data_IF_701563071096
#
_entry.id   IF_701563071096
#
_cell.length_a   1.000
_cell.length_b   1.000
_cell.length_c   1.000
_cell.angle_alpha   90.00
_cell.angle_beta   90.00
_cell.angle_gamma   90.00
#
_symmetry.space_group_name_H-M   'P 1'
#
loop_
_entity.id
_entity.type
_entity.pdbx_description
1 polymer ?
#
# COMPACT_ATOMS: atom_id res chain seq x y z
N UNK A 1 -4.70 20.24 2.17
CA UNK A 1 -5.01 18.93 2.66
C UNK A 1 -7.02 18.80 3.19
N UNK A 2 -6.91 17.91 2.09
CA UNK A 2 -8.63 17.24 2.43
C UNK A 2 -8.53 16.72 3.37
N UNK A 3 -9.44 16.32 5.20
CA UNK A 3 -9.32 16.01 5.49
C UNK A 3 -10.40 15.02 5.27
N UNK A 4 -10.22 13.45 5.36
CA UNK A 4 -11.07 11.92 5.29
C UNK A 4 -12.02 12.33 5.50
N UNK A 5 -12.50 12.83 6.85
CA UNK A 5 -13.94 13.55 6.85
C UNK A 5 -14.78 14.46 5.94
N UNK A 6 -14.06 15.15 5.28
CA UNK A 6 -14.68 15.83 3.90
C UNK A 6 -14.90 14.88 2.85
N UNK A 7 -14.11 13.79 2.43
CA UNK A 7 -14.47 12.95 1.83
C UNK A 7 -15.95 11.98 1.79
N UNK A 8 -15.96 11.96 3.20
CA UNK A 8 -17.06 11.37 3.81
C UNK A 8 -18.53 12.77 3.62
N UNK A 9 -18.39 13.16 4.10
CA UNK A 9 -19.13 14.53 3.86
C UNK A 9 -19.82 14.82 2.89
N UNK A 10 -18.68 15.35 1.50
CA UNK A 10 -19.02 15.53 0.43
C UNK A 10 -19.45 14.06 -0.47
N UNK A 11 -19.21 13.11 -0.03
CA UNK A 11 -19.09 12.01 -0.76
C UNK A 11 -18.38 11.94 -2.45
N UNK A 12 -17.25 12.76 -2.00
CA UNK A 12 -16.04 12.81 -2.99
C UNK A 12 -14.67 13.33 -2.82
N UNK A 13 -13.53 12.65 -3.39
CA UNK A 13 -12.52 13.33 -2.64
C UNK A 13 -11.45 13.17 -4.24
N UNK A 14 -9.98 14.18 -3.86
CA UNK A 14 -9.33 14.44 -4.92
C UNK A 14 -8.12 13.34 -5.22
N UNK A 15 -8.12 12.90 -6.04
CA UNK A 15 -6.67 12.19 -6.90
C UNK A 15 -5.63 12.49 -7.40
N UNK A 16 -4.96 12.33 -7.80
CA UNK A 16 -3.69 13.09 -8.54
C UNK A 16 -4.88 14.18 -9.37
N UNK A 17 -4.82 15.24 -8.72
CA UNK A 17 -5.45 16.60 -9.52
C UNK A 17 -6.83 16.32 -9.83
N UNK A 18 -7.57 14.80 -9.75
CA UNK A 18 -8.73 14.99 -9.96
C UNK A 18 -9.78 14.44 -9.11
N UNK A 19 -11.31 15.35 -9.41
CA UNK A 19 -12.10 14.82 -8.34
C UNK A 19 -12.62 13.54 -8.97
N UNK A 20 -12.89 12.45 -7.33
CA UNK A 20 -13.31 11.26 -7.71
C UNK A 20 -14.67 10.88 -6.42
N UNK A 21 -15.13 10.21 -6.79
CA UNK A 21 -16.26 9.58 -5.71
C UNK A 21 -15.85 8.72 -4.41
N UNK A 22 -16.06 8.82 -3.65
CA UNK A 22 -15.35 8.67 -2.32
C UNK A 22 -15.26 6.96 -2.20
N UNK A 23 -16.49 6.19 -3.04
CA UNK A 23 -16.05 5.04 -2.76
C UNK A 23 -14.15 4.68 -3.64
N UNK A 24 -14.18 5.50 -4.94
CA UNK A 24 -13.01 5.07 -5.50
C UNK A 24 -11.85 5.88 -4.99
N UNK A 25 -12.12 6.81 -3.81
CA UNK A 25 -10.82 7.34 -3.03
C UNK A 25 -10.64 6.43 -2.08
N UNK A 26 -11.35 5.84 -1.39
CA UNK A 26 -11.23 4.63 -0.31
C UNK A 26 -10.52 3.94 -1.39
N UNK A 27 -10.80 3.27 -2.07
CA UNK A 27 -10.24 1.71 -2.92
C UNK A 27 -8.92 2.25 -3.42
N UNK A 28 -8.70 3.41 -3.57
CA UNK A 28 -7.36 4.02 -4.29
C UNK A 28 -6.32 4.27 -3.03
N UNK A 29 -6.73 5.19 -1.75
CA UNK A 29 -6.32 4.78 -0.43
C UNK A 29 -5.81 3.29 -0.22
N UNK A 30 -6.74 2.66 0.19
CA UNK A 30 -6.44 1.11 0.63
C UNK A 30 -5.02 0.35 -0.23
N UNK A 31 -5.61 1.04 -1.25
CA UNK A 31 -4.24 0.37 -2.40
C UNK A 31 -3.10 0.72 -1.99
N UNK A 32 -3.12 1.97 -1.69
CA UNK A 32 -1.57 3.10 -2.00
C UNK A 32 -1.19 2.74 -0.03
N UNK A 33 -1.96 2.47 0.86
CA UNK A 33 -1.57 2.21 2.19
C UNK A 33 -1.02 0.78 1.95
N UNK A 34 -1.09 -0.07 1.46
CA UNK A 34 -0.63 -1.74 1.31
C UNK A 34 0.67 -1.87 0.48
N UNK A 35 0.19 -0.69 -0.23
CA UNK A 35 1.86 -0.41 -1.11
C UNK A 35 3.24 -0.03 -0.20
N UNK A 36 2.64 1.04 0.41
CA UNK A 36 3.64 1.39 1.36
C UNK A 36 3.96 0.40 2.41
N UNK A 37 2.99 -0.21 2.92
CA UNK A 37 3.40 -1.08 3.92
C UNK A 37 4.63 -2.39 3.12
N UNK A 38 4.30 -2.79 1.91
CA UNK A 38 4.88 -3.84 0.76
C UNK A 38 6.59 -2.31 0.82
N UNK A 39 6.28 -1.50 0.62
CA UNK A 39 7.88 -0.65 0.33
C UNK A 39 8.55 -0.87 2.13
N UNK A 40 7.94 -0.39 2.87
CA UNK A 40 8.63 -0.70 4.39
C UNK A 40 9.59 -2.00 4.73
N UNK A 41 8.92 -3.03 4.13
CA UNK A 41 9.77 -4.45 3.91
C UNK A 41 10.33 -4.44 2.77
N UNK A 42 10.42 -3.57 1.61
CA UNK A 42 11.40 -3.76 0.84
C UNK A 42 12.90 -3.59 0.24
N UNK A 43 13.75 -4.36 -0.04
CA UNK A 43 15.15 -3.60 0.05
C UNK A 43 14.70 -2.47 -0.51
N UNK A 44 15.78 -1.42 0.08
CA UNK A 44 16.11 -0.08 -0.88
C UNK A 44 16.50 0.22 -1.68
N UNK A 45 16.83 -0.87 -2.86
CA UNK A 45 17.45 -1.22 -4.18
C UNK A 45 15.98 -1.68 -5.25
N UNK A 46 15.41 -1.70 -4.07
CA UNK A 46 13.91 -2.60 -5.30
C UNK A 46 13.00 -1.52 -5.73
N UNK A 47 12.23 -1.82 -6.82
CA UNK A 47 11.48 -0.47 -7.92
C UNK A 47 10.81 -0.34 -6.96
N UNK A 48 9.69 -0.42 -5.91
CA UNK A 48 8.55 0.06 -4.93
C UNK A 48 9.76 1.45 -3.78
N UNK A 49 10.80 1.09 -3.58
CA UNK A 49 11.32 1.67 -2.70
C UNK A 49 11.57 2.97 -3.63
N UNK A 50 12.21 3.01 -4.75
CA UNK A 50 13.05 3.97 -5.29
C UNK A 50 11.73 4.44 -5.81
N UNK A 51 10.31 3.99 -6.46
CA UNK A 51 9.42 4.78 -6.58
C UNK A 51 8.38 5.63 -5.59
N UNK A 52 8.65 5.24 -3.83
CA UNK A 52 8.59 6.04 -3.31
C UNK A 52 9.29 6.98 -2.98
N UNK A 53 10.61 7.12 -2.95
CA UNK A 53 11.49 8.01 -3.08
C UNK A 53 11.16 9.22 -4.03
N UNK A 54 10.80 8.74 -5.31
CA UNK A 54 10.78 9.32 -6.03
C UNK A 54 9.20 10.43 -6.24
N UNK A 55 8.67 9.51 -5.26
CA UNK A 55 7.39 10.91 -4.89
C UNK A 55 7.53 11.48 -3.47
N UNK A 56 9.09 11.83 -3.23
CA UNK A 56 8.80 12.46 -2.16
C UNK A 56 9.12 11.96 -0.55
N UNK A 57 9.13 10.86 0.05
CA UNK A 57 8.89 9.70 0.88
C UNK A 57 10.04 8.76 1.16
N UNK A 58 10.61 9.29 1.82
CA UNK A 58 11.77 8.28 2.35
C UNK A 58 11.31 7.16 2.88
N UNK A 59 11.80 6.11 2.40
CA UNK A 59 11.45 4.40 2.87
C UNK A 59 11.90 5.36 4.16
N UNK A 60 13.00 4.99 5.03
CA UNK A 60 13.83 5.65 6.49
C UNK A 60 12.21 5.80 7.25
N UNK A 61 11.73 6.99 6.32
CA UNK A 61 10.27 7.13 7.54
C UNK A 61 9.15 6.55 7.35
N UNK A 62 9.31 5.10 6.65
CA UNK A 62 8.10 4.84 6.38
C UNK A 62 8.14 3.62 7.69
N UNK A 63 7.04 3.64 8.45
CA UNK A 63 7.39 2.42 9.25
C UNK A 63 6.83 1.24 8.92
N UNK A 64 8.21 -0.03 9.21
CA UNK A 64 8.03 -1.22 9.40
C UNK A 64 6.28 -1.81 10.40
N UNK A 65 5.16 -2.80 9.63
CA UNK A 65 4.33 -2.71 10.49
C UNK A 65 5.32 -4.01 11.14
N UNK A 66 5.30 -4.03 12.76
CA UNK A 66 6.02 -5.04 13.36
C UNK A 66 4.87 -6.46 13.47
N UNK A 67 3.95 -5.93 12.69
CA UNK A 67 2.35 -7.28 13.13
C UNK A 67 1.95 -7.24 11.28
N UNK A 68 1.59 -8.31 11.17
CA UNK A 68 0.46 -9.09 10.01
C UNK A 68 -0.72 -8.68 10.35
N UNK A 69 -0.99 -7.81 11.02
CA UNK A 69 -2.71 -7.63 11.06
C UNK A 69 -3.03 -7.01 10.10
N UNK A 70 -4.55 -6.59 9.80
CA UNK A 70 -4.97 -5.66 9.22
C UNK A 70 -4.62 -4.55 10.10
N UNK A 71 -5.08 -3.71 8.84
CA UNK A 71 -4.88 -2.22 8.76
C UNK A 71 -5.57 -1.41 10.52
N UNK A 72 -6.58 -2.00 10.44
CA UNK A 72 -7.24 -1.23 11.65
C UNK A 72 -7.58 -1.65 13.08
N UNK A 73 -6.06 -3.21 12.70
CA UNK A 73 -5.80 -3.44 14.10
C UNK A 73 -4.26 -3.02 14.51
N UNK A 74 -3.96 -2.48 13.61
CA UNK A 74 -2.43 -2.26 13.69
C UNK A 74 -2.52 -0.71 15.05
N UNK A 75 -1.10 -0.34 15.39
CA UNK A 75 -0.72 0.60 16.73
C UNK A 75 -1.37 1.91 16.14
N UNK A 76 -1.52 3.02 16.84
CA UNK A 76 -2.42 3.91 16.53
C UNK A 76 -1.25 4.94 15.37
N UNK A 77 -0.11 4.99 15.85
CA UNK A 77 1.13 5.04 15.10
C UNK A 77 1.44 5.22 14.03
N UNK A 78 1.25 3.58 13.81
CA UNK A 78 1.66 2.79 12.48
C UNK A 78 0.82 3.41 11.64
N UNK A 79 -0.57 2.87 12.20
CA UNK A 79 -1.88 3.55 11.23
C UNK A 79 -1.91 5.34 10.61
N UNK A 80 -1.34 5.91 11.65
CA UNK A 80 -0.66 7.50 11.41
C UNK A 80 0.12 7.53 10.02
N UNK A 81 1.36 6.44 10.26
CA UNK A 81 2.39 7.10 9.32
C UNK A 81 1.69 6.48 7.85
N UNK A 82 1.32 4.96 7.88
CA UNK A 82 0.81 4.44 6.37
C UNK A 82 0.23 5.43 6.12
N UNK A 83 -1.09 6.20 6.73
CA UNK A 83 -2.16 7.00 5.76
C UNK A 83 -1.82 8.49 5.54
N UNK A 84 -0.78 8.80 6.20
CA UNK A 84 0.00 10.09 6.13
C UNK A 84 0.83 9.97 4.65
N UNK A 85 1.63 9.09 4.67
CA UNK A 85 2.27 8.22 3.15
C UNK A 85 1.73 8.33 2.19
N UNK A 86 -0.17 7.65 2.28
CA UNK A 86 -0.36 7.26 1.05
C UNK A 86 -1.02 8.33 0.65
N UNK A 87 -1.45 9.19 1.72
CA UNK A 87 -1.74 10.72 1.19
C UNK A 87 -1.53 11.49 1.00
N UNK A 88 -0.15 11.50 0.82
CA UNK A 88 1.09 12.11 0.45
C UNK A 88 1.26 12.01 -1.50
N UNK A 89 1.02 10.41 -1.56
CA UNK A 89 1.10 9.67 -2.48
C UNK A 89 -0.26 10.12 -3.85
N UNK A 90 -1.35 10.11 -3.43
CA UNK A 90 -2.52 10.72 -3.56
C UNK A 90 -3.13 12.07 -4.00
N UNK A 91 -2.04 12.93 -3.01
CA UNK A 91 -1.89 14.45 -3.40
C UNK A 91 -1.19 14.79 -4.65
N UNK A 92 -0.24 13.51 -5.25
CA UNK A 92 0.55 14.44 -6.16
C UNK A 92 -0.16 14.86 -6.96
N UNK A 93 0.19 15.55 -8.05
CA UNK A 93 -0.20 15.89 -9.12
C UNK A 93 0.04 14.78 -10.60
N UNK A 94 -0.89 14.30 -11.36
CA UNK A 94 -0.82 13.36 -12.50
C UNK A 94 0.44 13.80 -13.11
N UNK A 95 1.11 14.64 -13.17
CA UNK A 95 2.22 14.78 -13.73
C UNK A 95 3.36 14.72 -13.21
N UNK A 96 3.21 14.75 -11.75
CA UNK A 96 4.31 14.41 -11.09
C UNK A 96 4.39 12.97 -10.35
N UNK A 97 3.49 12.47 -10.33
CA UNK A 97 3.18 10.92 -10.31
C UNK A 97 3.44 10.05 -11.88
N UNK A 98 3.19 10.59 -12.88
CA UNK A 98 3.76 9.79 -13.65
C UNK A 98 5.39 10.10 -14.08
N UNK A 99 5.69 11.27 -13.73
CA UNK A 99 7.70 11.67 -13.62
C UNK A 99 8.29 10.50 -12.99
N UNK A 100 7.41 10.28 -11.57
CA UNK A 100 7.97 9.32 -10.11
C UNK A 100 8.00 7.91 -10.54
N UNK A 101 7.09 7.70 -11.59
CA UNK A 101 6.48 6.40 -12.53
C UNK A 101 8.17 5.82 -13.09
N UNK A 102 8.28 7.30 -13.83
CA UNK A 102 9.48 7.22 -15.04
C UNK A 102 10.98 6.92 -14.12
N UNK A 103 10.89 8.16 -13.62
CA UNK A 103 12.05 7.79 -12.99
C UNK A 103 12.30 6.57 -12.00
N UNK A 104 11.39 6.20 -11.42
CA UNK A 104 12.21 4.85 -10.65
C UNK A 104 11.84 3.40 -11.49
N UNK A 105 11.84 3.81 -12.56
CA UNK A 105 11.60 2.21 -13.50
C UNK A 105 10.68 1.23 -12.71
N UNK A 106 9.81 1.99 -12.34
CA UNK A 106 8.75 0.77 -11.95
C UNK A 106 7.98 -0.09 -13.01
N UNK A 107 7.88 -1.06 -12.88
CA UNK A 107 6.75 -1.89 -14.46
C UNK A 107 5.32 -1.94 -14.16
N UNK A 108 4.52 -1.87 -14.87
CA UNK A 108 3.46 -2.16 -14.90
C UNK A 108 3.02 -3.47 -14.18
N UNK A 109 3.31 -4.18 -14.27
CA UNK A 109 4.12 -5.66 -13.73
C UNK A 109 3.72 -5.61 -12.43
N UNK A 110 4.52 -4.64 -11.58
CA UNK A 110 5.20 -4.06 -10.28
C UNK A 110 3.80 -3.65 -9.46
N UNK A 111 2.92 -3.21 -10.63
CA UNK A 111 1.91 -2.27 -9.46
C UNK A 111 0.60 -3.30 -9.25
N UNK A 112 0.71 -4.62 -10.52
CA UNK A 112 -0.08 -5.69 -10.02
C UNK A 112 -0.10 -6.62 -9.19
N UNK A 113 1.00 -6.22 -7.88
CA UNK A 113 0.90 -6.73 -6.47
C UNK A 113 -0.51 -7.33 -5.82
N UNK A 114 -1.18 -5.97 -6.18
CA UNK A 114 -2.72 -6.18 -5.04
C UNK A 114 -3.77 -5.62 -6.51
N UNK A 115 -4.96 -6.00 -6.47
CA UNK A 115 -6.01 -5.72 -7.10
C UNK A 115 -6.31 -4.00 -6.70
N UNK A 116 -6.20 -3.32 -8.08
CA UNK A 116 -6.22 -1.85 -7.84
C UNK A 116 -7.70 -1.31 -8.83
N UNK A 117 -8.13 0.22 -8.23
CA UNK A 117 -8.90 0.57 -8.85
C UNK A 117 -8.93 0.50 -10.35
N UNK A 118 -9.67 0.70 -11.10
CA UNK A 118 -9.32 0.88 -12.94
C UNK A 118 -9.21 2.40 -13.25
N UNK A 119 -9.47 3.56 -12.45
CA UNK A 119 -8.84 5.08 -12.57
C UNK A 119 -7.77 4.82 -12.76
N UNK A 120 -6.99 4.29 -11.76
CA UNK A 120 -5.20 4.03 -11.78
C UNK A 120 -4.84 3.63 -12.77
N UNK A 121 -5.64 2.81 -13.93
CA UNK A 121 -4.97 2.01 -14.87
C UNK A 121 -4.62 3.56 -16.14
N UNK A 122 -4.98 4.39 -15.87
CA UNK A 122 -4.12 5.62 -16.79
C UNK A 122 -3.63 6.24 -16.42
N UNK A 123 -2.76 6.22 -15.24
CA UNK A 123 -1.64 6.36 -14.82
C UNK A 123 -0.48 5.05 -14.92
N UNK A 124 -0.57 4.44 -14.91
CA UNK A 124 0.17 3.19 -14.94
C UNK A 124 0.53 2.44 -15.95
N UNK A 125 -0.34 3.06 -17.15
CA UNK A 125 -0.28 2.90 -18.18
C UNK A 125 1.34 3.27 -19.04
N UNK A 126 1.82 4.23 -17.94
CA UNK A 126 2.75 4.92 -18.17
C UNK A 126 4.50 4.26 -17.85
N UNK A 127 3.90 3.34 -16.76
CA UNK A 127 5.15 2.59 -16.30
C UNK A 127 5.33 1.67 -17.74
N UNK A 128 6.70 1.18 -17.77
CA UNK A 128 7.76 0.54 -18.35
C UNK A 128 6.82 -1.11 -18.81
N UNK A 129 6.66 -1.43 -19.44
CA UNK A 129 6.06 -2.82 -19.61
C UNK A 129 6.97 -4.00 -19.13
N UNK A 130 6.88 -4.25 -17.77
CA UNK A 130 8.09 -5.47 -17.54
C UNK A 130 8.37 -6.82 -18.51
N UNK A 131 9.44 -7.25 -18.07
CA UNK A 131 9.89 -8.58 -18.59
C UNK A 131 8.44 -9.41 -17.84
N UNK A 132 8.20 -10.27 -18.85
CA UNK A 132 7.50 -11.30 -18.41
C UNK A 132 8.73 -12.65 -17.62
N UNK A 133 8.99 -12.40 -16.62
CA UNK A 133 9.55 -13.16 -16.30
C UNK A 133 8.30 -14.35 -15.59
N UNK A 134 8.60 -15.98 -15.90
CA UNK A 134 7.94 -16.41 -15.87
C UNK A 134 8.37 -17.42 -14.48
N UNK A 135 7.89 -16.99 -13.28
CA UNK A 135 8.25 -17.34 -12.23
C UNK A 135 7.18 -18.95 -11.96
N UNK A 136 7.61 -19.79 -11.93
CA UNK A 136 6.90 -21.22 -11.52
C UNK A 136 6.16 -20.86 -10.84
N UNK A 137 4.57 -20.75 -10.66
CA UNK A 137 3.65 -20.52 -9.42
C UNK A 137 3.97 -21.60 -8.59
N UNK A 138 4.51 -21.86 -7.12
CA UNK A 138 4.77 -22.51 -6.79
C UNK A 138 3.13 -22.01 -5.91
N UNK A 139 2.42 -22.93 -6.08
CA UNK A 139 0.93 -23.47 -5.75
C UNK A 139 1.17 -23.83 -4.33
N UNK A 140 1.58 -22.79 -3.14
CA UNK A 140 1.09 -23.11 -1.95
C UNK A 140 -0.91 -23.48 -1.74
N UNK A 141 -0.32 -24.84 -1.65
CA UNK A 141 -1.56 -25.75 -1.06
C UNK A 141 -2.27 -24.34 -0.24
N UNK A 142 -3.78 -24.68 0.06
CA UNK A 142 -4.11 -23.74 0.56
C UNK A 142 -3.91 -24.65 2.02
N UNK A 143 -3.09 -24.40 2.82
CA UNK A 143 -2.77 -24.66 4.11
C UNK A 143 -4.15 -24.54 5.29
N UNK A 144 -5.32 -25.33 5.39
CA UNK A 144 -5.86 -25.50 6.73
C UNK A 144 -5.20 -25.41 7.30
N UNK A 145 -4.89 -24.13 8.20
CA UNK A 145 -4.13 -24.22 9.52
C UNK A 145 -4.89 -24.98 10.76
N UNK A 146 -4.21 -25.98 11.00
CA UNK A 146 -4.95 -27.04 12.22
C UNK A 146 -5.15 -25.98 13.53
N UNK A 147 -5.74 -26.79 14.29
CA UNK A 147 -6.42 -25.68 15.43
C UNK A 147 -5.26 -25.62 16.53
N UNK A 148 -4.02 -26.10 16.28
CA UNK A 148 -2.80 -26.10 17.21
C UNK A 148 -1.65 -25.12 16.56
N UNK A 149 -2.29 -24.84 15.42
CA UNK A 149 -1.65 -23.95 14.50
C UNK A 149 -2.58 -22.39 14.86
N UNK A 150 -3.52 -22.82 14.98
CA UNK A 150 -4.45 -21.36 15.10
C UNK A 150 -4.35 -20.74 16.85
N UNK A 151 -4.06 -21.87 17.57
CA UNK A 151 -3.70 -21.66 19.26
C UNK A 151 -2.68 -20.94 19.24
N UNK A 152 -1.23 -21.70 18.10
CA UNK A 152 0.29 -20.97 18.78
C UNK A 152 0.00 -19.48 18.41
N UNK A 153 -0.29 -18.85 17.41
CA UNK A 153 -0.84 -17.78 16.80
C UNK A 153 -1.28 -16.86 17.72
N UNK A 154 -2.97 -17.50 18.11
CA UNK A 154 -3.58 -16.49 19.69
C UNK A 154 -2.21 -16.43 20.52
N UNK A 155 -1.57 -17.03 20.90
CA UNK A 155 -0.84 -17.45 22.15
C UNK A 155 -0.09 -16.07 21.56
N UNK A 156 1.03 -16.24 20.16
CA UNK A 156 1.65 -14.86 20.03
C UNK A 156 1.34 -13.71 20.03
N UNK A 157 0.20 -13.87 19.49
CA UNK A 157 -0.25 -12.48 19.42
C UNK A 157 -1.01 -11.92 21.55
N UNK A 158 -1.76 -12.48 22.13
CA UNK A 158 -1.77 -12.25 23.65
C UNK A 158 -0.53 -12.06 24.06
N UNK A 159 0.56 -12.26 24.01
CA UNK A 159 2.29 -11.93 24.02
C UNK A 159 1.84 -10.52 23.80
N UNK A 160 2.44 -10.34 22.50
CA UNK A 160 2.42 -8.99 21.66
C UNK A 160 1.75 -7.90 22.40
N UNK A 161 0.52 -8.52 22.31
CA UNK A 161 -0.20 -6.75 22.92
C UNK A 161 -0.63 -6.82 24.27
N UNK A 162 0.18 -7.65 25.45
CA UNK A 162 0.76 -7.99 26.50
C UNK A 162 -1.19 -8.03 27.21
N UNK A 163 -1.32 -8.69 26.66
CA UNK A 163 -3.26 -9.01 27.26
C UNK A 163 -2.74 -10.58 28.25
N UNK A 164 -2.76 -9.89 29.60
CA UNK A 164 -2.60 -10.82 30.88
C UNK A 164 -3.53 -12.07 30.97
N UNK A 165 -2.99 -13.03 30.89
CA UNK A 165 -4.13 -14.28 31.11
C UNK A 165 -5.49 -14.31 32.01
#
# INVERSE_FOLDING_TARGET
METLDNVFMTNSGECFGKRVDAQIYFAILRYFINFVRCVALAKSTHAFARFVEECGISQAEICQTKTALAFEQLPVEERKNLLVNSIKIINLSSKDFIQAIQQSGITQKAFDFEKYPTKLDTLFKYAPEGKTVSRKTVTNKPKTNSVLSLNRQWERLKRQLKIAA
#
